data_IF_758729948658
#
_entry.id   IF_758729948658
#
_cell.length_a   1.000
_cell.length_b   1.000
_cell.length_c   1.000
_cell.angle_alpha   90.00
_cell.angle_beta   90.00
_cell.angle_gamma   90.00
#
_symmetry.space_group_name_H-M   'P 1'
#
loop_
_entity.id
_entity.type
_entity.pdbx_description
1 polymer ?
#
# COMPACT_ATOMS: atom_id res chain seq x y z
N UNK A 1 -38.02 21.65 46.89
CA UNK A 1 -36.66 21.92 46.08
C UNK A 1 -37.36 21.48 44.76
N UNK A 2 -37.14 19.60 44.82
CA UNK A 2 -37.29 18.97 43.71
C UNK A 2 -38.59 19.95 42.94
N UNK A 3 -39.48 20.03 43.01
CA UNK A 3 -40.82 20.44 42.41
C UNK A 3 -40.49 21.60 41.92
N UNK A 4 -39.93 22.79 42.34
CA UNK A 4 -39.26 23.98 41.49
C UNK A 4 -38.50 23.97 40.25
N UNK A 5 -37.28 22.65 40.55
CA UNK A 5 -36.23 22.31 39.79
C UNK A 5 -36.94 21.46 38.46
N UNK A 6 -37.99 20.33 38.98
CA UNK A 6 -38.85 20.20 37.65
C UNK A 6 -39.31 21.26 36.72
N UNK A 7 -40.29 22.28 37.38
CA UNK A 7 -40.72 22.81 36.68
C UNK A 7 -39.99 24.21 36.00
N UNK A 8 -38.86 24.06 36.36
CA UNK A 8 -37.39 25.50 35.62
C UNK A 8 -37.40 24.17 34.41
N UNK A 9 -37.13 22.94 34.34
CA UNK A 9 -36.31 22.25 33.63
C UNK A 9 -38.07 22.24 32.19
N UNK A 10 -39.18 22.03 32.85
CA UNK A 10 -40.00 21.67 31.40
C UNK A 10 -40.74 23.51 31.17
N UNK A 11 -39.75 24.75 31.68
CA UNK A 11 -40.33 25.82 31.16
C UNK A 11 -39.36 26.09 30.37
N UNK A 12 -37.56 25.56 30.43
CA UNK A 12 -36.79 25.64 29.68
C UNK A 12 -36.68 24.39 28.57
N UNK A 13 -37.14 23.87 28.50
CA UNK A 13 -37.19 22.33 27.81
C UNK A 13 -36.97 22.53 26.46
N UNK A 14 -37.03 23.27 25.81
CA UNK A 14 -36.58 23.85 24.40
C UNK A 14 -35.50 23.88 24.05
N UNK A 15 -34.38 24.49 25.45
CA UNK A 15 -33.10 25.08 25.21
C UNK A 15 -32.09 23.51 25.59
N UNK A 16 -32.86 23.17 26.61
CA UNK A 16 -32.21 21.89 27.27
C UNK A 16 -32.09 20.68 26.40
N UNK A 17 -33.10 20.76 25.44
CA UNK A 17 -33.31 19.86 24.02
C UNK A 17 -32.25 20.19 23.24
N UNK A 18 -32.07 21.71 22.72
CA UNK A 18 -30.94 21.79 21.84
C UNK A 18 -29.71 22.12 22.31
N UNK A 19 -29.38 22.18 23.46
CA UNK A 19 -28.07 21.94 24.02
C UNK A 19 -27.83 20.74 23.70
N UNK A 20 -28.45 19.38 24.38
CA UNK A 20 -28.26 18.48 24.67
C UNK A 20 -27.99 17.34 23.09
N UNK A 21 -29.06 18.43 22.08
CA UNK A 21 -29.08 17.39 20.80
C UNK A 21 -27.83 17.97 20.30
N UNK A 22 -27.08 19.47 20.66
CA UNK A 22 -25.84 19.32 19.61
C UNK A 22 -24.83 18.63 20.47
N UNK A 23 -25.08 18.82 21.69
CA UNK A 23 -23.79 18.05 22.40
C UNK A 23 -23.29 16.67 21.51
N UNK A 24 -24.47 15.58 21.61
CA UNK A 24 -24.87 14.69 21.34
C UNK A 24 -24.35 14.77 19.41
N UNK A 25 -24.46 15.73 19.21
CA UNK A 25 -24.08 15.50 17.71
C UNK A 25 -22.50 15.97 17.01
N UNK A 26 -22.23 16.63 18.24
CA UNK A 26 -20.74 16.88 18.19
C UNK A 26 -20.46 15.40 18.90
N UNK A 27 -20.41 14.75 19.47
CA UNK A 27 -19.77 13.43 20.03
C UNK A 27 -20.10 12.28 19.10
N UNK A 28 -21.08 12.29 18.39
CA UNK A 28 -21.12 11.41 17.62
C UNK A 28 -20.34 11.91 15.76
N UNK A 29 -20.30 13.08 15.83
CA UNK A 29 -18.90 13.48 14.71
C UNK A 29 -17.89 12.91 15.09
N UNK A 30 -17.63 13.00 16.20
CA UNK A 30 -16.18 12.77 16.33
C UNK A 30 -15.73 11.75 16.42
N UNK A 31 -16.71 10.93 17.34
CA UNK A 31 -17.00 9.22 17.41
C UNK A 31 -16.49 8.98 16.25
N UNK A 32 -17.81 9.32 14.78
CA UNK A 32 -17.77 8.94 13.59
C UNK A 32 -15.90 9.57 13.05
N UNK A 33 -15.52 10.49 13.23
CA UNK A 33 -14.20 10.95 12.55
C UNK A 33 -13.42 9.83 13.08
N UNK A 34 -13.01 9.59 14.44
CA UNK A 34 -11.88 8.75 15.16
C UNK A 34 -12.23 7.46 14.67
N UNK A 35 -13.25 6.78 14.25
CA UNK A 35 -13.83 5.58 13.83
C UNK A 35 -13.40 5.52 12.17
N UNK A 36 -13.68 6.03 11.84
CA UNK A 36 -13.21 6.37 10.14
C UNK A 36 -11.86 6.62 10.33
N UNK A 37 -11.30 7.21 10.94
CA UNK A 37 -10.07 7.82 10.80
C UNK A 37 -8.77 5.88 11.18
N UNK A 38 -9.91 5.17 12.48
CA UNK A 38 -9.09 3.86 12.62
C UNK A 38 -9.60 2.94 11.52
N UNK A 39 -10.49 2.86 11.44
CA UNK A 39 -10.90 1.90 9.90
C UNK A 39 -9.70 1.81 8.54
N UNK A 40 -9.37 3.64 8.15
CA UNK A 40 -8.78 3.17 7.12
C UNK A 40 -7.13 3.12 7.46
N UNK A 41 -6.54 3.34 9.34
CA UNK A 41 -5.41 3.29 9.32
C UNK A 41 -5.21 1.17 9.26
N UNK A 42 -6.21 0.67 9.73
CA UNK A 42 -6.18 -0.37 9.42
C UNK A 42 -6.35 -1.30 8.52
N UNK A 43 -6.79 -0.66 7.71
CA UNK A 43 -7.12 -1.30 6.37
C UNK A 43 -5.21 -0.99 5.47
N UNK A 44 -4.81 -0.02 6.07
CA UNK A 44 -3.66 0.50 5.44
C UNK A 44 -2.66 -0.14 5.83
N UNK A 45 -2.40 -0.48 7.46
CA UNK A 45 -1.87 -1.66 8.26
C UNK A 45 -1.74 -2.73 7.78
N UNK A 46 -2.64 -3.01 7.15
CA UNK A 46 -3.31 -5.01 6.48
C UNK A 46 -2.50 -4.70 5.31
N UNK A 47 -2.73 -3.79 4.61
CA UNK A 47 -2.12 -3.85 3.30
C UNK A 47 -0.66 -3.66 3.38
N UNK A 48 -0.02 -3.13 3.86
CA UNK A 48 1.19 -3.02 4.62
C UNK A 48 1.63 -4.77 4.90
N UNK A 49 1.41 -4.89 5.78
CA UNK A 49 1.53 -6.60 6.14
C UNK A 49 0.90 -7.62 5.33
N UNK A 50 -0.04 -7.48 4.56
CA UNK A 50 -0.31 -8.66 3.68
C UNK A 50 0.70 -8.59 1.85
N UNK A 51 1.30 -7.64 2.37
CA UNK A 51 2.98 -7.55 1.21
C UNK A 51 4.29 -8.21 2.03
N UNK A 52 3.91 -8.29 3.40
CA UNK A 52 5.14 -8.84 3.90
C UNK A 52 5.53 -10.51 3.71
N UNK A 53 6.36 -10.77 2.61
CA UNK A 53 6.13 -12.35 2.41
C UNK A 53 7.54 -12.75 2.89
N UNK A 54 8.75 -12.02 3.29
CA UNK A 54 9.70 -12.20 4.16
C UNK A 54 9.83 -12.71 5.17
N UNK A 55 11.07 -13.23 5.46
CA UNK A 55 11.17 -13.84 7.53
C UNK A 55 11.40 -12.80 8.27
N UNK A 56 12.25 -11.92 7.70
CA UNK A 56 12.99 -10.65 8.14
C UNK A 56 13.11 -9.39 7.63
N UNK A 57 12.54 -8.13 7.89
CA UNK A 57 12.86 -7.26 6.95
C UNK A 57 13.51 -6.20 7.82
N UNK A 58 15.34 -6.15 7.03
CA UNK A 58 15.66 -4.53 7.79
C UNK A 58 15.49 -3.33 7.37
N UNK A 59 15.24 -2.60 7.92
CA UNK A 59 14.90 -0.95 8.30
C UNK A 59 15.67 -0.24 8.87
N UNK A 60 16.18 1.15 8.26
CA UNK A 60 16.62 1.88 9.00
C UNK A 60 15.62 2.39 10.31
N UNK A 61 16.96 3.52 11.15
CA UNK A 61 15.67 3.84 12.25
C UNK A 61 14.67 4.85 12.40
N UNK A 62 13.57 4.33 13.00
CA UNK A 62 12.31 5.29 12.89
C UNK A 62 13.37 6.98 13.03
N UNK A 63 12.42 7.82 12.07
CA UNK A 63 12.45 9.16 11.65
C UNK A 63 11.75 9.95 12.99
N UNK A 64 12.41 10.46 14.32
CA UNK A 64 11.75 11.08 15.57
C UNK A 64 10.66 12.21 14.88
N UNK A 65 9.42 12.03 15.37
CA UNK A 65 8.38 13.13 14.97
C UNK A 65 7.44 13.21 13.82
N UNK A 66 7.53 11.94 13.22
CA UNK A 66 6.97 12.07 11.83
C UNK A 66 5.37 11.13 12.08
N UNK A 67 5.12 11.73 13.35
CA UNK A 67 4.24 10.85 14.09
C UNK A 67 2.66 11.65 14.12
N UNK A 68 2.28 11.11 12.88
CA UNK A 68 0.48 10.62 12.66
C UNK A 68 0.67 9.12 13.05
N UNK A 69 -0.16 8.48 13.46
CA UNK A 69 0.00 7.44 14.66
C UNK A 69 0.23 5.98 13.91
N UNK A 70 -0.07 6.10 12.42
CA UNK A 70 0.27 4.30 11.72
C UNK A 70 1.30 4.57 10.45
N UNK A 71 2.24 5.48 10.53
CA UNK A 71 3.41 5.33 9.29
C UNK A 71 4.26 5.63 9.90
N UNK A 72 5.00 4.87 10.17
CA UNK A 72 6.85 5.06 10.98
C UNK A 72 7.41 5.28 9.88
N UNK A 73 7.56 6.57 9.78
CA UNK A 73 8.91 6.71 8.18
C UNK A 73 10.25 6.22 9.02
N UNK A 74 10.57 5.22 8.06
CA UNK A 74 12.48 4.92 8.61
C UNK A 74 13.37 5.81 7.54
N UNK A 75 14.35 6.13 8.20
CA UNK A 75 15.71 6.56 7.33
C UNK A 75 15.93 5.58 6.30
N UNK A 76 16.26 6.15 5.02
CA UNK A 76 16.20 4.90 3.81
C UNK A 76 18.22 4.58 4.44
N UNK A 77 17.54 3.38 4.40
CA UNK A 77 19.30 2.53 4.20
C UNK A 77 19.83 2.55 3.37
N UNK A 78 21.36 1.83 3.34
CA UNK A 78 21.94 1.38 1.30
C UNK A 78 21.61 0.33 1.07
N UNK A 79 21.16 0.35 0.40
CA UNK A 79 20.60 -1.41 -0.83
C UNK A 79 22.01 -2.17 -1.02
N UNK A 80 23.14 -2.23 -0.88
CA UNK A 80 24.31 -2.98 -1.00
C UNK A 80 24.38 -3.49 0.63
N UNK A 81 24.11 -2.60 1.84
CA UNK A 81 23.38 -3.64 2.50
C UNK A 81 22.94 -5.29 2.81
N UNK A 82 22.23 -5.61 1.69
CA UNK A 82 21.64 -6.62 1.08
C UNK A 82 23.03 -7.28 1.15
N UNK A 83 24.23 -7.37 0.06
CA UNK A 83 24.88 -8.28 -0.40
C UNK A 83 25.82 -8.67 1.31
N UNK A 84 25.72 -7.66 1.90
CA UNK A 84 26.47 -7.83 3.22
C UNK A 84 25.93 -9.28 4.39
N UNK A 85 23.86 -9.16 3.93
CA UNK A 85 23.37 -9.69 4.71
C UNK A 85 23.28 -10.90 4.17
N UNK A 86 23.62 -11.01 2.90
CA UNK A 86 23.72 -12.46 2.25
C UNK A 86 24.43 -13.41 2.98
N UNK A 87 25.48 -12.60 3.22
CA UNK A 87 26.90 -13.40 3.65
C UNK A 87 26.68 -13.53 5.40
N UNK A 88 25.49 -14.07 5.82
CA UNK A 88 25.60 -14.11 6.90
C UNK A 88 24.73 -15.66 7.27
N UNK A 89 25.21 -16.51 8.06
CA UNK A 89 24.69 -18.00 7.72
C UNK A 89 23.92 -18.34 8.81
N UNK A 90 23.10 -18.99 7.66
CA UNK A 90 21.44 -18.91 7.54
C UNK A 90 20.50 -18.02 6.67
N UNK A 91 21.13 -17.19 6.12
CA UNK A 91 20.16 -16.07 5.29
C UNK A 91 20.57 -17.15 3.93
N UNK A 92 18.85 -17.40 3.35
CA UNK A 92 19.24 -17.98 1.83
C UNK A 92 18.55 -16.57 0.86
N UNK A 93 17.95 -15.83 1.06
CA UNK A 93 18.10 -14.45 -0.02
C UNK A 93 17.80 -12.99 1.08
N UNK A 94 19.14 -11.95 0.71
CA UNK A 94 18.51 -11.03 1.11
C UNK A 94 18.46 -9.72 0.37
N UNK A 95 16.78 -9.18 -0.23
CA UNK A 95 16.13 -8.36 -1.48
C UNK A 95 16.11 -7.16 -1.33
N UNK A 96 16.63 -6.04 -1.75
CA UNK A 96 16.65 -4.30 -1.37
C UNK A 96 15.19 -4.38 -2.09
N UNK A 97 14.24 -3.25 -1.06
CA UNK A 97 12.73 -3.39 -1.17
C UNK A 97 12.75 -2.05 -1.33
N UNK A 98 12.15 -1.44 -2.65
CA UNK A 98 11.59 -0.17 -3.02
C UNK A 98 10.39 -0.08 -3.87
N UNK A 99 9.17 0.53 -3.27
CA UNK A 99 7.70 0.46 -4.11
C UNK A 99 7.52 1.84 -4.76
N UNK A 100 7.03 2.02 -5.77
CA UNK A 100 6.78 3.04 -6.53
C UNK A 100 5.46 3.22 -6.78
N UNK A 101 4.50 4.52 -6.70
CA UNK A 101 3.21 4.64 -7.37
C UNK A 101 3.50 5.03 -8.51
N UNK A 102 2.67 4.79 -9.28
CA UNK A 102 1.87 5.24 -10.86
C UNK A 102 0.80 4.91 -10.94
N UNK A 103 1.00 4.94 -12.72
CA UNK A 103 -0.43 4.41 -13.49
C UNK A 103 -0.56 3.33 -14.27
N UNK A 104 -1.15 2.68 -14.10
CA UNK A 104 -1.52 1.52 -14.89
C UNK A 104 -2.91 1.89 -15.98
N UNK A 105 -2.98 1.83 -17.42
CA UNK A 105 -3.59 1.68 -18.28
C UNK A 105 -4.64 0.98 -18.07
N UNK A 106 -5.67 0.34 -18.33
CA UNK A 106 -6.85 -0.32 -18.69
C UNK A 106 -6.69 -0.59 -20.26
N UNK A 107 -7.16 -2.06 -20.42
CA UNK A 107 -7.93 -2.07 -21.63
C UNK A 107 -8.20 -0.62 -22.55
N UNK A 108 -9.50 -0.24 -21.78
CA UNK A 108 -10.47 1.01 -22.68
C UNK A 108 -9.38 2.22 -22.84
N UNK A 109 -7.92 2.44 -22.43
CA UNK A 109 -7.41 3.33 -22.81
C UNK A 109 -7.48 4.35 -21.37
N UNK A 110 -7.77 3.91 -20.17
CA UNK A 110 -8.13 5.06 -18.93
C UNK A 110 -7.29 4.23 -17.86
N UNK A 111 -6.84 5.21 -16.73
CA UNK A 111 -6.58 4.44 -15.59
C UNK A 111 -6.98 3.41 -14.87
N UNK A 112 -6.33 2.84 -14.58
CA UNK A 112 -7.28 1.66 -14.02
C UNK A 112 -7.29 2.00 -12.16
N UNK A 113 -8.14 2.71 -11.42
CA UNK A 113 -8.30 3.72 -10.65
C UNK A 113 -8.94 2.40 -9.31
N UNK A 114 -8.83 2.13 -8.15
CA UNK A 114 -9.20 1.34 -7.41
C UNK A 114 -9.94 2.73 -6.30
N UNK A 115 -10.94 2.25 -5.68
CA UNK A 115 -11.54 2.69 -4.62
C UNK A 115 -10.63 2.99 -2.94
N UNK A 116 -9.69 4.17 -3.29
CA UNK A 116 -9.31 4.74 -2.49
C UNK A 116 -7.81 4.09 -2.26
N UNK A 117 -6.93 3.59 -3.27
CA UNK A 117 -5.89 2.72 -2.77
C UNK A 117 -4.70 2.89 -4.28
N UNK A 118 -3.67 3.09 -4.42
CA UNK A 118 -2.55 3.62 -5.14
C UNK A 118 -2.32 2.26 -6.17
N UNK A 119 -2.24 2.72 -7.22
CA UNK A 119 -1.24 1.78 -7.95
C UNK A 119 0.03 1.79 -7.76
N UNK A 120 0.58 0.54 -7.21
CA UNK A 120 1.73 -0.07 -6.45
C UNK A 120 2.67 -0.29 -7.54
N UNK A 121 3.71 -0.69 -7.76
CA UNK A 121 5.18 -0.96 -8.98
C UNK A 121 6.30 -1.49 -7.82
N UNK A 122 6.29 -2.56 -7.68
CA UNK A 122 7.26 -3.55 -6.59
C UNK A 122 7.96 -4.49 -7.43
N UNK A 123 9.13 -4.61 -7.13
CA UNK A 123 9.81 -5.21 -7.74
C UNK A 123 9.62 -6.91 -7.27
N UNK A 124 9.95 -8.03 -8.37
CA UNK A 124 10.07 -9.06 -8.49
C UNK A 124 11.20 -9.70 -8.50
N UNK A 125 11.29 -10.43 -7.49
CA UNK A 125 12.82 -10.95 -7.21
C UNK A 125 12.42 -13.14 -7.82
N UNK A 126 13.59 -13.60 -7.80
CA UNK A 126 13.25 -15.12 -7.73
C UNK A 126 13.02 -15.24 -6.26
N UNK A 127 12.09 -16.51 -6.60
CA UNK A 127 11.91 -17.11 -5.43
C UNK A 127 10.85 -16.21 -4.32
N UNK A 128 10.38 -15.44 -4.74
CA UNK A 128 9.47 -14.74 -3.94
C UNK A 128 8.48 -15.59 -3.17
N UNK A 129 8.52 -15.20 -1.29
CA UNK A 129 7.89 -16.13 -0.84
C UNK A 129 6.11 -15.43 -0.53
N UNK A 130 5.39 -16.49 -0.58
CA UNK A 130 3.89 -16.03 -0.86
C UNK A 130 3.81 -15.30 -2.29
N UNK A 131 4.06 -15.60 -2.97
CA UNK A 131 3.88 -15.64 -4.03
C UNK A 131 3.14 -16.33 -4.96
N UNK A 132 2.31 -16.64 -5.83
CA UNK A 132 2.29 -17.50 -6.65
C UNK A 132 1.98 -17.63 -8.12
N UNK A 133 2.51 -17.82 -9.06
CA UNK A 133 2.25 -17.70 -10.59
C UNK A 133 1.40 -18.37 -11.35
N UNK A 134 -0.07 -17.11 -12.01
CA UNK A 134 -1.41 -18.34 -12.68
C UNK A 134 -1.04 -18.16 -13.63
N UNK A 135 -0.16 -17.82 -14.38
CA UNK A 135 0.26 -18.01 -16.21
C UNK A 135 1.27 -16.64 -16.55
N UNK A 136 1.86 -17.17 -17.03
CA UNK A 136 2.99 -16.36 -17.55
C UNK A 136 4.29 -16.77 -16.99
N UNK A 137 4.82 -15.56 -17.21
CA UNK A 137 6.50 -15.76 -16.51
C UNK A 137 6.89 -14.20 -15.53
N UNK A 138 7.97 -14.54 -15.06
CA UNK A 138 8.27 -13.12 -14.75
C UNK A 138 8.63 -11.99 -15.15
N UNK A 139 8.68 -11.03 -15.10
CA UNK A 139 9.18 -9.48 -15.92
C UNK A 139 10.79 -9.72 -16.60
N UNK A 140 10.74 -8.97 -17.34
CA UNK A 140 12.65 -8.96 -17.75
C UNK A 140 12.73 -7.60 -18.76
N UNK A 141 13.64 -6.37 -17.45
CA UNK A 141 13.55 -5.29 -18.22
C UNK A 141 12.90 -4.61 -18.19
N UNK A 142 12.58 -3.41 -18.80
CA UNK A 142 11.58 -2.38 -18.72
C UNK A 142 10.55 -2.56 -19.37
N UNK A 143 10.41 -3.47 -20.52
CA UNK A 143 9.06 -3.45 -21.51
C UNK A 143 8.71 -4.60 -21.09
N UNK A 144 8.19 -5.29 -19.76
CA UNK A 144 7.61 -6.19 -19.54
C UNK A 144 7.11 -6.19 -17.92
N UNK A 145 5.88 -6.46 -17.58
CA UNK A 145 5.08 -5.99 -16.25
C UNK A 145 3.87 -7.70 -15.92
N UNK A 146 4.08 -7.97 -15.45
CA UNK A 146 3.15 -8.81 -14.74
C UNK A 146 1.78 -8.04 -13.36
N UNK A 147 0.74 -8.26 -13.81
CA UNK A 147 -0.11 -7.86 -13.18
C UNK A 147 -0.70 -9.23 -11.99
N UNK A 148 -0.98 -8.69 -10.51
CA UNK A 148 -1.68 -9.41 -9.22
C UNK A 148 -3.09 -9.75 -10.07
N UNK A 149 -3.69 -11.18 -9.72
CA UNK A 149 -4.79 -11.06 -10.58
C UNK A 149 -6.09 -10.01 -10.17
N UNK A 150 -6.35 -9.86 -9.24
CA UNK A 150 -6.96 -8.65 -9.07
C UNK A 150 -6.64 -6.77 -9.45
N UNK A 151 -5.66 -6.71 -10.09
CA UNK A 151 -5.61 -5.61 -11.05
C UNK A 151 -5.41 -6.14 -12.32
N UNK A 152 -5.07 -7.58 -12.94
CA UNK A 152 -5.47 -8.01 -14.30
C UNK A 152 -6.99 -7.82 -14.43
N UNK A 153 -7.78 -8.43 -13.35
CA UNK A 153 -9.89 -8.11 -13.78
C UNK A 153 -9.71 -6.81 -13.71
N UNK A 154 -9.27 -6.33 -12.90
CA UNK A 154 -9.87 -5.06 -13.08
C UNK A 154 -9.40 -3.77 -14.22
N UNK A 155 -8.06 -4.32 -14.64
CA UNK A 155 -7.93 -3.51 -15.57
C UNK A 155 -8.27 -4.02 -17.53
N UNK A 156 -8.89 -4.71 -17.32
CA UNK A 156 -9.72 -5.53 -18.44
C UNK A 156 -8.64 -6.13 -19.35
N UNK A 157 -7.16 -6.25 -19.28
CA UNK A 157 -6.21 -6.41 -19.51
C UNK A 157 -5.68 -7.87 -19.60
N UNK A 158 -5.20 -8.72 -20.53
CA UNK A 158 -4.92 -10.30 -20.56
C UNK A 158 -3.39 -10.33 -20.43
N UNK A 159 -3.08 -11.21 -20.29
CA UNK A 159 -1.68 -11.57 -20.58
C UNK A 159 -1.51 -11.60 -22.11
N UNK A 160 -0.07 -11.35 -23.09
CA UNK A 160 0.41 -10.88 -24.06
C UNK A 160 -0.19 -9.37 -24.53
N UNK A 161 -1.29 -8.93 -23.78
CA UNK A 161 -1.90 -7.16 -24.10
C UNK A 161 -0.48 -6.72 -23.73
N UNK A 162 -0.46 -5.16 -24.61
CA UNK A 162 0.40 -4.31 -24.67
C UNK A 162 -0.60 -3.01 -23.66
N UNK A 163 0.29 -2.33 -23.14
CA UNK A 163 -0.39 -1.11 -22.42
C UNK A 163 0.77 -0.06 -21.95
N UNK A 164 0.07 1.26 -21.39
CA UNK A 164 1.24 1.94 -20.80
C UNK A 164 1.21 1.92 -19.45
N UNK A 165 2.00 2.47 -19.09
CA UNK A 165 2.53 2.49 -17.25
C UNK A 165 2.55 4.05 -17.24
N UNK A 166 2.48 4.85 -16.53
CA UNK A 166 2.91 6.60 -16.03
C UNK A 166 3.94 6.16 -14.72
N UNK A 167 5.11 5.85 -14.57
CA UNK A 167 6.12 6.42 -13.33
C UNK A 167 7.28 7.51 -13.46
N UNK A 168 6.65 8.24 -12.45
CA UNK A 168 7.23 9.64 -12.54
C UNK A 168 7.03 10.30 -13.48
N UNK A 169 5.45 10.70 -13.88
CA UNK A 169 5.32 11.29 -14.77
C UNK A 169 5.47 11.12 -16.16
N UNK A 170 6.48 9.97 -16.87
CA UNK A 170 7.00 8.93 -18.08
C UNK A 170 5.94 7.91 -18.28
N UNK A 171 5.08 7.95 -19.46
CA UNK A 171 4.56 7.01 -20.17
C UNK A 171 5.67 5.96 -20.61
N UNK A 172 5.43 4.59 -20.41
CA UNK A 172 6.31 3.56 -21.17
C UNK A 172 5.14 2.36 -21.37
N UNK A 173 5.75 2.31 -22.57
CA UNK A 173 4.89 1.05 -23.54
C UNK A 173 5.48 -0.35 -22.63
N UNK A 174 4.65 -0.60 -22.32
CA UNK A 174 4.64 -2.66 -21.95
C UNK A 174 3.64 -3.66 -22.37
N UNK A 175 4.05 -4.92 -22.19
CA UNK A 175 3.65 -5.99 -22.43
C UNK A 175 3.22 -6.57 -20.98
N UNK A 176 1.97 -7.12 -21.04
CA UNK A 176 1.78 -7.81 -19.83
C UNK A 176 2.19 -9.30 -20.10
N UNK A 177 3.14 -9.95 -19.21
CA UNK A 177 4.07 -11.64 -19.62
C UNK A 177 3.33 -11.92 -18.18
N UNK A 178 2.87 -11.87 -17.29
CA UNK A 178 1.88 -12.85 -16.09
C UNK A 178 1.23 -11.93 -15.35
N UNK A 179 0.97 -13.14 -14.95
CA UNK A 179 -0.31 -12.91 -13.32
C UNK A 179 0.37 -13.67 -12.60
N UNK A 180 0.18 -12.89 -11.14
CA UNK A 180 0.39 -13.58 -10.26
C UNK A 180 -0.33 -13.19 -9.15
N UNK A 181 -0.62 -13.92 -8.05
CA UNK A 181 -1.43 -13.96 -7.12
C UNK A 181 -0.41 -14.13 -5.52
N UNK A 182 -0.91 -12.65 -4.73
CA UNK A 182 -0.07 -13.45 -3.23
C UNK A 182 -1.32 -14.22 -2.27
N UNK A 183 -0.90 -14.71 -1.54
CA UNK A 183 -1.75 -15.82 -0.39
C UNK A 183 -2.82 -14.63 0.11
N UNK A 184 -2.33 -13.68 0.72
CA UNK A 184 -3.28 -13.01 1.14
C UNK A 184 -3.56 -11.25 0.56
N UNK A 185 -5.01 -11.50 0.57
CA UNK A 185 -6.06 -10.64 -0.77
C UNK A 185 -5.69 -9.23 -0.03
N UNK A 186 -4.54 -8.59 -1.41
CA UNK A 186 -4.26 -7.10 -1.58
C UNK A 186 -5.93 -6.16 -2.39
N UNK A 187 -7.06 -6.77 -1.77
CA UNK A 187 -8.35 -6.39 -2.25
C UNK A 187 -8.24 -5.11 -2.99
N UNK A 188 -7.67 -4.48 -2.44
CA UNK A 188 -8.03 -2.39 -3.45
C UNK A 188 -6.95 -2.18 -3.56
N UNK A 189 -5.50 -2.58 -4.00
CA UNK A 189 -4.58 -2.10 -4.22
C UNK A 189 -4.61 -2.92 -5.95
N UNK A 190 -3.94 -1.64 -6.90
CA UNK A 190 -3.70 -2.08 -8.41
C UNK A 190 -2.17 -2.55 -8.02
N UNK A 191 -1.56 -3.63 -7.99
CA UNK A 191 -0.28 -4.09 -8.23
C UNK A 191 0.57 -4.79 -9.21
N UNK A 192 1.58 -3.91 -9.89
CA UNK A 192 1.95 -4.06 -10.88
C UNK A 192 3.67 -4.62 -10.60
N UNK A 193 3.74 -5.95 -10.84
CA UNK A 193 5.11 -6.58 -10.75
C UNK A 193 6.27 -6.03 -11.56
N UNK A 194 7.63 -5.58 -11.79
CA UNK A 194 8.23 -4.98 -12.83
C UNK A 194 9.84 -5.99 -12.13
N UNK A 195 10.68 -5.86 -12.95
CA UNK A 195 12.36 -6.08 -13.16
C UNK A 195 12.51 -5.58 -12.32
N UNK A 196 12.86 -5.75 -10.85
CA UNK A 196 14.03 -5.07 -10.28
C UNK A 196 14.78 -4.22 -10.78
N UNK A 197 15.96 -4.71 -12.19
CA UNK A 197 17.05 -3.80 -12.93
C UNK A 197 16.52 -2.38 -13.11
N UNK A 198 14.79 -2.73 -13.53
CA UNK A 198 14.54 -1.50 -14.47
C UNK A 198 13.43 -0.31 -12.94
N UNK A 199 13.29 -0.94 -11.93
CA UNK A 199 12.71 0.10 -11.20
C UNK A 199 13.26 0.47 -10.03
N UNK A 200 14.61 -0.46 -9.93
CA UNK A 200 15.42 0.24 -8.43
C UNK A 200 16.24 1.48 -9.18
N UNK A 201 17.05 1.61 -10.35
CA UNK A 201 17.62 2.68 -10.74
C UNK A 201 16.51 3.79 -10.43
N UNK A 202 14.98 3.85 -10.70
CA UNK A 202 13.95 4.71 -10.36
C UNK A 202 13.76 5.29 -9.31
N UNK A 203 13.24 4.14 -8.62
CA UNK A 203 12.94 3.97 -7.12
C UNK A 203 14.00 4.65 -6.14
N UNK A 204 15.31 4.04 -6.18
CA UNK A 204 15.98 4.00 -5.35
C UNK A 204 17.65 4.43 -6.11
N UNK A 205 17.35 6.14 -7.07
CA UNK A 205 18.55 6.50 -7.64
C UNK A 205 19.80 6.76 -6.52
N UNK A 206 19.66 6.99 -5.29
CA UNK A 206 21.03 7.24 -4.62
C UNK A 206 21.12 6.01 -4.09
N UNK A 207 20.67 4.73 -4.71
CA UNK A 207 21.07 3.61 -4.06
C UNK A 207 20.62 3.39 -2.89
N UNK A 208 19.55 4.02 -1.91
CA UNK A 208 19.02 3.73 -0.51
C UNK A 208 17.61 3.19 -0.85
N UNK A 209 17.23 2.34 -0.07
CA UNK A 209 16.05 1.91 -0.02
C UNK A 209 15.44 1.30 1.28
N UNK A 210 14.21 1.82 1.84
CA UNK A 210 13.58 1.76 2.84
C UNK A 210 13.80 0.21 3.50
N UNK A 211 13.47 -0.34 3.20
CA UNK A 211 13.70 -1.78 3.18
C UNK A 211 14.34 -2.69 2.37
N UNK A 212 14.98 -4.00 3.14
CA UNK A 212 15.60 -5.12 2.51
C UNK A 212 14.90 -6.26 3.32
N UNK A 213 14.41 -7.18 2.43
CA UNK A 213 13.75 -8.24 2.95
C UNK A 213 14.26 -9.29 3.06
N UNK A 214 14.40 -9.95 4.09
CA UNK A 214 15.25 -11.05 3.87
C UNK A 214 14.68 -12.40 4.42
N UNK A 215 15.03 -13.78 3.82
CA UNK A 215 14.21 -14.63 3.83
C UNK A 215 15.59 -16.08 4.32
#
# INVERSE_FOLDING_TARGET
MRRVAWRSVRAHAKQFFLTTFAVMLGVAFLSGTLALRASMSETFSNLVSSTATSDLYVQGPKIAGSGSSNSTQTKPIDGSLADQIKQIDGVEAAKPDAQMTGVLVGSNDAPVTTTGAPTLFIPLYDNEKGLTWVQGHKPQGAGEITLESGALKNSGLKVGDKTHIVVQGSPTEVTVVGEFHYESSMASATVVGVDPSWLMPIAAPDGKVTTIAVD
#
